data_IF_181332993208
#
_entry.id   IF_181332993208
#
_cell.length_a   1.000
_cell.length_b   1.000
_cell.length_c   1.000
_cell.angle_alpha   90.00
_cell.angle_beta   90.00
_cell.angle_gamma   90.00
#
_symmetry.space_group_name_H-M   'P 1'
#
loop_
_entity.id
_entity.type
_entity.pdbx_description
1 polymer ?
#
# COMPACT_ATOMS: atom_id res chain seq x y z
N UNK A 1 -9.48 12.33 1.68
CA UNK A 1 -9.64 14.08 1.45
C UNK A 1 -10.29 13.81 2.81
N UNK A 2 -11.28 13.75 2.75
CA UNK A 2 -12.42 14.21 3.88
C UNK A 2 -11.84 14.06 5.20
N UNK A 3 -10.85 12.80 5.56
CA UNK A 3 -10.65 12.63 6.88
C UNK A 3 -9.33 13.44 7.32
N UNK A 4 -8.89 14.04 6.68
CA UNK A 4 -7.59 14.52 6.71
C UNK A 4 -7.25 16.26 6.34
N UNK A 5 -8.27 16.55 5.95
CA UNK A 5 -8.37 17.42 5.14
C UNK A 5 -10.10 19.00 5.51
N UNK A 6 -10.39 18.15 6.94
CA UNK A 6 -11.77 18.68 7.10
C UNK A 6 -12.02 19.76 7.00
N UNK A 7 -10.92 20.07 8.16
CA UNK A 7 -11.14 21.44 8.72
C UNK A 7 -10.69 22.66 7.78
N UNK A 8 -9.59 22.34 6.59
CA UNK A 8 -9.07 23.15 6.19
C UNK A 8 -10.16 23.41 4.49
N UNK A 9 -11.14 22.37 4.15
CA UNK A 9 -12.08 22.39 3.74
C UNK A 9 -13.42 23.25 4.17
N UNK A 10 -13.51 23.52 5.37
CA UNK A 10 -14.90 23.82 5.90
C UNK A 10 -14.48 24.96 6.16
N UNK A 11 -13.24 25.76 6.20
CA UNK A 11 -12.95 27.31 6.22
C UNK A 11 -12.13 28.31 5.57
N UNK A 12 -12.20 27.20 3.92
CA UNK A 12 -12.33 27.62 2.85
C UNK A 12 -12.77 28.64 2.06
N UNK A 13 -12.29 29.57 1.41
CA UNK A 13 -13.31 30.33 0.47
C UNK A 13 -14.18 30.08 -0.30
N UNK A 14 -13.40 28.94 -1.26
CA UNK A 14 -14.00 27.85 -2.13
C UNK A 14 -13.87 26.46 -1.98
N UNK A 15 -14.41 25.68 -0.81
CA UNK A 15 -14.15 24.27 -0.14
C UNK A 15 -14.07 23.50 -1.67
N UNK A 16 -14.57 23.66 -2.88
CA UNK A 16 -14.66 22.80 -3.93
C UNK A 16 -13.50 23.02 -5.03
N UNK A 17 -13.23 24.32 -4.95
CA UNK A 17 -11.67 24.67 -5.92
C UNK A 17 -10.63 23.89 -5.26
N UNK A 18 -10.33 23.76 -3.57
CA UNK A 18 -9.86 23.54 -2.87
C UNK A 18 -9.70 21.99 -2.90
N UNK A 19 -10.85 21.56 -2.67
CA UNK A 19 -10.88 19.91 -2.69
C UNK A 19 -10.51 19.17 -4.20
N UNK A 20 -10.92 19.99 -5.39
CA UNK A 20 -9.82 19.61 -6.64
C UNK A 20 -8.59 19.93 -6.69
N UNK A 21 -7.78 21.23 -6.38
CA UNK A 21 -6.69 20.79 -5.89
C UNK A 21 -5.75 19.71 -4.98
N UNK A 22 -6.39 19.52 -4.02
CA UNK A 22 -5.46 18.41 -3.06
C UNK A 22 -5.85 17.17 -3.92
N UNK A 23 -6.89 17.06 -4.68
CA UNK A 23 -7.18 15.97 -5.38
C UNK A 23 -6.23 15.24 -6.58
N UNK A 24 -6.12 16.68 -6.85
CA UNK A 24 -4.67 16.47 -8.68
C UNK A 24 -3.14 16.46 -7.82
N UNK A 25 -3.30 17.22 -6.28
CA UNK A 25 -1.76 16.69 -6.14
C UNK A 25 -1.80 15.66 -5.08
N UNK A 26 -3.00 14.75 -4.69
CA UNK A 26 -2.63 13.33 -3.96
C UNK A 26 -2.11 12.42 -5.42
N UNK A 27 -3.33 12.78 -6.47
CA UNK A 27 -3.33 11.92 -7.69
C UNK A 27 -2.10 11.50 -8.28
N UNK A 28 -1.51 13.05 -8.28
CA UNK A 28 0.13 13.40 -8.81
C UNK A 28 1.20 12.25 -8.62
N UNK A 29 0.73 12.27 -7.19
CA UNK A 29 1.85 11.78 -6.26
C UNK A 29 1.43 10.08 -6.85
N UNK A 30 0.37 9.76 -7.04
CA UNK A 30 -0.01 8.50 -7.69
C UNK A 30 0.73 7.97 -8.76
N UNK A 31 1.05 6.82 -8.58
CA UNK A 31 1.94 6.34 -9.65
C UNK A 31 2.52 5.25 -9.28
N UNK A 32 3.37 4.08 -10.54
CA UNK A 32 3.94 3.41 -9.78
C UNK A 32 5.40 3.77 -9.69
N UNK A 33 5.70 4.98 -9.60
CA UNK A 33 7.25 5.40 -9.09
C UNK A 33 6.85 6.33 -8.02
N UNK A 34 5.74 6.77 -7.35
CA UNK A 34 5.53 7.76 -5.97
C UNK A 34 5.47 7.49 -4.92
N UNK A 35 5.05 6.12 -4.69
CA UNK A 35 5.11 5.32 -3.44
C UNK A 35 6.25 4.33 -3.57
N UNK A 36 7.38 4.37 -4.53
CA UNK A 36 9.03 3.57 -4.57
C UNK A 36 9.72 4.20 -3.00
N UNK A 37 9.14 4.86 -2.01
CA UNK A 37 9.84 5.15 -0.95
C UNK A 37 10.56 3.67 -0.66
N UNK A 38 11.97 3.52 0.20
CA UNK A 38 12.49 2.62 0.00
C UNK A 38 11.75 1.59 0.77
N UNK A 39 11.63 0.72 0.51
CA UNK A 39 10.86 -1.07 1.19
C UNK A 39 9.44 -1.39 1.00
N UNK A 40 8.98 -0.25 0.52
CA UNK A 40 7.39 -0.45 0.22
C UNK A 40 7.30 -1.53 -0.79
N UNK A 41 7.78 -1.40 -1.43
CA UNK A 41 7.86 -2.71 -2.79
C UNK A 41 9.31 -3.24 -3.35
N UNK A 42 9.20 -4.48 -3.48
CA UNK A 42 10.48 -5.57 -3.86
C UNK A 42 10.83 -4.88 -5.00
N UNK A 43 10.06 -4.81 -6.42
CA UNK A 43 9.93 -4.88 -7.57
C UNK A 43 9.06 -4.87 -8.32
N UNK A 44 9.03 -3.85 -9.49
CA UNK A 44 8.43 -3.53 -10.66
C UNK A 44 8.30 -4.81 -11.81
N UNK A 45 7.28 -5.18 -11.92
CA UNK A 45 7.66 -6.16 -13.10
C UNK A 45 6.09 -6.21 -14.37
N UNK A 46 6.91 -6.36 -15.04
CA UNK A 46 5.72 -6.41 -16.52
C UNK A 46 4.44 -7.31 -16.28
N UNK A 47 2.76 -7.01 -15.91
CA UNK A 47 1.81 -7.72 -15.47
C UNK A 47 1.56 -8.94 -16.35
N UNK A 48 2.71 -9.13 -17.70
CA UNK A 48 2.04 -10.49 -18.00
C UNK A 48 3.23 -11.50 -17.40
N UNK A 49 4.25 -11.44 -16.61
CA UNK A 49 5.30 -11.49 -16.18
C UNK A 49 4.84 -12.26 -14.73
N UNK A 50 3.67 -11.33 -13.82
CA UNK A 50 3.22 -11.73 -12.68
C UNK A 50 2.91 -13.40 -12.79
N UNK A 51 2.19 -13.99 -13.65
CA UNK A 51 1.97 -15.34 -13.06
C UNK A 51 3.15 -16.48 -13.01
N UNK A 52 4.28 -16.19 -13.74
CA UNK A 52 5.71 -16.85 -13.62
C UNK A 52 6.22 -16.65 -12.58
N UNK A 53 6.09 -15.48 -12.58
CA UNK A 53 7.09 -14.92 -10.37
C UNK A 53 5.77 -15.23 -9.72
N UNK A 54 4.86 -15.87 -9.56
CA UNK A 54 3.85 -16.25 -8.32
C UNK A 54 4.44 -17.77 -8.38
N UNK A 55 4.31 -18.44 -9.38
CA UNK A 55 4.09 -19.98 -9.70
C UNK A 55 5.73 -20.52 -9.11
N UNK A 56 6.97 -19.31 -9.46
CA UNK A 56 8.47 -19.91 -9.16
C UNK A 56 8.00 -18.93 -7.37
N UNK A 57 7.27 -18.64 -6.86
CA UNK A 57 7.71 -18.50 -5.53
C UNK A 57 6.91 -19.37 -4.89
N UNK A 58 5.80 -19.73 -4.65
CA UNK A 58 4.75 -20.21 -4.47
C UNK A 58 5.30 -21.77 -3.40
N UNK A 59 5.67 -22.48 -4.30
CA UNK A 59 6.63 -23.53 -3.49
C UNK A 59 7.23 -23.66 -2.74
N UNK A 60 8.59 -22.13 -2.53
CA UNK A 60 8.80 -22.21 -1.57
C UNK A 60 8.43 -21.07 -0.06
N UNK A 61 7.16 -20.45 -0.60
CA UNK A 61 6.26 -19.70 0.54
C UNK A 61 5.52 -20.69 1.01
N UNK A 62 4.96 -21.66 0.55
CA UNK A 62 4.46 -23.01 1.15
C UNK A 62 5.37 -23.72 2.32
N UNK A 63 6.21 -23.96 1.93
CA UNK A 63 7.57 -24.46 2.19
C UNK A 63 7.72 -23.96 3.76
N UNK A 64 8.08 -22.62 3.86
CA UNK A 64 7.44 -21.47 4.97
C UNK A 64 6.82 -21.70 5.90
N UNK A 65 5.58 -21.27 5.25
CA UNK A 65 4.40 -21.14 5.98
C UNK A 65 3.84 -22.20 6.71
N UNK A 66 4.60 -23.97 5.92
CA UNK A 66 3.45 -24.78 6.76
C UNK A 66 4.79 -25.34 7.41
N UNK A 67 5.82 -25.04 8.14
CA UNK A 67 6.89 -24.86 8.83
C UNK A 67 6.17 -25.15 10.04
N UNK A 68 5.85 -26.31 11.37
CA UNK A 68 5.29 -26.62 12.54
C UNK A 68 5.57 -25.62 13.80
N UNK A 69 6.62 -24.82 13.66
CA UNK A 69 6.34 -23.52 14.52
C UNK A 69 5.48 -22.56 14.19
N UNK A 70 5.12 -22.74 12.93
CA UNK A 70 4.06 -21.44 12.61
C UNK A 70 2.87 -21.77 12.39
N UNK A 71 2.49 -23.00 12.67
CA UNK A 71 1.07 -23.95 12.73
C UNK A 71 0.52 -23.34 14.12
N UNK A 72 0.19 -22.30 13.86
CA UNK A 72 -0.46 -22.01 15.58
C UNK A 72 -0.66 -20.62 15.70
N UNK A 73 -1.66 -20.21 17.12
CA UNK A 73 -2.14 -19.20 17.11
C UNK A 73 -0.79 -18.20 17.58
N UNK A 74 -0.82 -16.80 16.69
CA UNK A 74 -0.17 -16.17 16.74
C UNK A 74 -0.33 -15.32 17.88
N UNK A 75 0.92 -15.24 18.71
CA UNK A 75 1.27 -15.10 20.11
C UNK A 75 0.75 -13.63 19.78
N UNK A 76 -0.24 -12.81 20.46
CA UNK A 76 -1.03 -11.43 21.06
C UNK A 76 0.30 -10.45 21.80
N UNK A 77 1.30 -10.50 21.56
CA UNK A 77 2.31 -9.31 21.75
C UNK A 77 1.62 -7.54 22.43
N UNK A 78 2.05 -7.01 23.41
CA UNK A 78 1.48 -5.78 23.64
C UNK A 78 2.83 -5.19 22.20
N UNK A 79 1.96 -4.42 21.46
CA UNK A 79 2.68 -3.66 20.32
C UNK A 79 2.46 -2.23 21.14
N UNK A 80 3.75 -1.76 21.65
CA UNK A 80 3.57 0.03 21.85
C UNK A 80 3.17 0.85 20.66
#
# INVERSE_FOLDING_TARGET
>A
IEAAYKRQLAEAEDPVALRAELNARIESARGPLGPLSRFQIEEIVDPRDTRRHICDWVESAHRLVSQPDRLGPRALQFRP
#
